data_IF_190166938986
#
_entry.id   IF_190166938986
#
_cell.length_a   1.000
_cell.length_b   1.000
_cell.length_c   1.000
_cell.angle_alpha   90.00
_cell.angle_beta   90.00
_cell.angle_gamma   90.00
#
_symmetry.space_group_name_H-M   'P 1'
#
loop_
_entity.id
_entity.type
_entity.pdbx_description
1 polymer ?
#
# COMPACT_ATOMS: atom_id res chain seq x y z
N UNK A 1 0.78 4.18 9.01
CA UNK A 1 1.64 3.17 7.80
C UNK A 1 3.25 3.74 8.12
N UNK A 2 3.13 5.35 7.87
CA UNK A 2 4.61 5.41 7.79
C UNK A 2 5.69 5.85 9.12
N UNK A 3 5.17 5.78 10.40
CA UNK A 3 5.95 5.54 11.48
C UNK A 3 6.62 3.90 11.64
N UNK A 4 5.92 3.09 11.03
CA UNK A 4 6.24 1.70 11.07
C UNK A 4 6.95 1.47 10.20
N UNK A 5 7.08 1.80 9.01
CA UNK A 5 8.09 1.31 7.67
C UNK A 5 9.37 2.54 8.08
N UNK A 6 9.56 3.03 9.22
CA UNK A 6 10.77 3.73 9.60
C UNK A 6 12.05 2.79 9.75
N UNK A 7 10.83 1.54 10.41
CA UNK A 7 11.92 0.47 11.35
C UNK A 7 12.19 -0.16 10.09
N UNK A 8 11.83 -0.15 9.22
CA UNK A 8 12.85 -1.26 7.88
C UNK A 8 13.43 -0.18 6.43
N UNK A 9 13.12 0.65 6.74
CA UNK A 9 13.59 1.68 6.01
C UNK A 9 14.79 2.96 6.43
N UNK A 10 16.07 3.23 5.39
CA UNK A 10 16.90 3.80 5.68
C UNK A 10 16.25 5.48 5.96
N UNK A 11 15.06 5.91 4.89
CA UNK A 11 14.36 6.42 4.83
C UNK A 11 12.61 7.02 4.54
N UNK A 12 12.19 7.65 4.82
CA UNK A 12 11.09 7.70 5.22
C UNK A 12 10.24 9.00 4.63
N UNK A 13 9.75 9.23 3.62
CA UNK A 13 8.89 10.31 3.21
C UNK A 13 7.25 9.84 3.10
N UNK A 14 6.52 10.40 3.50
CA UNK A 14 5.47 10.74 3.51
C UNK A 14 4.04 11.66 3.25
N UNK A 15 3.74 11.50 2.46
CA UNK A 15 2.51 12.32 2.04
C UNK A 15 1.09 11.86 2.00
N UNK A 16 -0.20 12.70 2.38
CA UNK A 16 -1.51 13.08 2.14
C UNK A 16 -2.17 14.16 1.00
N UNK A 17 -3.14 14.10 0.75
CA UNK A 17 -3.96 14.56 0.10
C UNK A 17 -4.79 15.54 1.36
N UNK A 18 -4.57 15.24 2.13
CA UNK A 18 -5.56 15.58 3.35
C UNK A 18 -4.26 16.01 4.07
N UNK A 19 -4.36 17.13 5.45
CA UNK A 19 -4.25 17.43 6.41
C UNK A 19 -4.00 16.68 7.40
N UNK A 20 -3.47 15.59 8.41
CA UNK A 20 -3.63 14.26 8.78
C UNK A 20 -2.78 14.93 10.12
N UNK A 21 -2.09 15.85 10.20
CA UNK A 21 -1.29 16.37 11.23
C UNK A 21 0.21 15.66 11.05
N UNK A 22 0.45 14.88 9.72
CA UNK A 22 1.58 13.52 9.71
C UNK A 22 2.12 14.24 7.85
N UNK A 23 3.40 14.18 8.15
CA UNK A 23 3.75 14.26 6.21
C UNK A 23 3.76 15.65 5.94
N UNK A 24 3.90 16.01 4.44
CA UNK A 24 3.74 16.79 3.42
C UNK A 24 2.32 16.58 3.11
N UNK A 25 1.81 17.75 2.92
CA UNK A 25 0.01 17.44 2.19
C UNK A 25 0.27 17.74 0.78
N UNK A 26 0.30 16.85 -0.16
CA UNK A 26 0.36 16.77 -1.11
C UNK A 26 -0.55 15.40 -1.92
N UNK A 27 -1.10 15.66 -3.26
CA UNK A 27 -1.98 14.89 -4.22
C UNK A 27 -0.70 13.92 -4.97
N UNK A 28 -0.04 13.02 -4.26
CA UNK A 28 0.78 11.53 -4.98
C UNK A 28 0.33 12.07 -6.85
N UNK A 29 -0.78 11.90 -7.38
CA UNK A 29 -1.55 11.46 -9.07
C UNK A 29 -0.85 12.94 -9.35
N UNK A 30 -0.90 13.95 -8.88
CA UNK A 30 0.17 14.79 -9.48
C UNK A 30 1.23 15.13 -9.71
N UNK A 31 1.65 15.71 -10.53
CA UNK A 31 3.77 15.56 -10.36
C UNK A 31 3.78 17.02 -9.27
N UNK A 32 5.20 16.60 -8.60
CA UNK A 32 6.01 16.95 -7.79
C UNK A 32 7.56 17.22 -8.16
N UNK A 33 7.72 17.68 -7.29
CA UNK A 33 9.48 18.53 -7.48
C UNK A 33 10.13 16.86 -6.57
N UNK A 34 8.90 15.77 -6.18
CA UNK A 34 9.97 14.34 -5.69
C UNK A 34 11.13 13.87 -5.81
N UNK A 35 12.34 13.92 -4.94
CA UNK A 35 13.17 12.41 -5.17
C UNK A 35 12.85 11.34 -5.85
N UNK A 36 13.32 10.43 -6.95
CA UNK A 36 13.28 9.23 -6.97
C UNK A 36 12.87 8.39 -5.75
N UNK A 37 12.37 7.48 -6.07
CA UNK A 37 12.09 6.95 -4.57
C UNK A 37 11.88 5.41 -4.68
N UNK A 38 13.32 4.49 -4.27
CA UNK A 38 12.87 2.79 -4.02
C UNK A 38 11.51 2.04 -4.24
N UNK A 39 11.29 2.67 -2.98
CA UNK A 39 9.96 1.76 -2.78
C UNK A 39 8.81 3.02 -2.65
N UNK A 40 7.74 2.50 -3.24
CA UNK A 40 6.14 3.38 -3.10
C UNK A 40 5.34 2.57 -1.70
N UNK A 41 4.76 2.69 -1.09
CA UNK A 41 4.07 2.01 -0.57
C UNK A 41 2.63 2.85 0.14
N UNK A 42 1.37 2.23 0.06
CA UNK A 42 0.39 2.95 0.43
C UNK A 42 -0.71 2.33 0.61
N UNK A 43 -1.60 3.00 1.24
CA UNK A 43 -3.63 2.72 1.08
C UNK A 43 -4.12 3.45 0.69
N UNK A 44 -4.08 2.86 -0.90
CA UNK A 44 -4.83 4.22 -1.60
C UNK A 44 -5.85 4.31 -1.49
N UNK A 45 -6.85 5.57 -1.94
CA UNK A 45 -8.37 5.97 -1.83
C UNK A 45 -8.98 4.55 -2.65
N UNK A 46 -9.95 4.32 -2.80
CA UNK A 46 -10.46 2.87 -3.20
C UNK A 46 -10.63 3.70 -4.43
N UNK A 47 -11.36 4.38 -5.44
CA UNK A 47 -11.73 5.02 -6.06
C UNK A 47 -10.42 5.10 -7.18
N UNK A 48 -9.58 5.47 -6.63
CA UNK A 48 -8.13 6.10 -7.62
C UNK A 48 -7.33 4.97 -7.38
N UNK A 49 -7.45 3.77 -6.69
CA UNK A 49 -6.42 2.51 -6.67
C UNK A 49 -5.43 1.86 -7.99
N UNK A 50 -6.37 2.35 -8.50
CA UNK A 50 -6.04 1.78 -10.20
C UNK A 50 -5.05 2.70 -10.60
N UNK A 51 -5.75 3.97 -10.84
CA UNK A 51 -4.53 5.18 -10.97
C UNK A 51 -3.18 4.99 -10.21
N UNK A 52 -3.51 4.99 -8.86
CA UNK A 52 -2.32 4.93 -8.32
C UNK A 52 -1.34 3.69 -8.51
N UNK A 53 -1.83 2.48 -8.76
CA UNK A 53 -0.93 1.19 -9.21
C UNK A 53 0.19 1.96 -10.36
N UNK A 54 -0.42 1.98 -11.68
CA UNK A 54 -0.01 2.84 -12.58
C UNK A 54 1.33 3.47 -12.23
N UNK A 55 0.60 4.92 -11.75
CA UNK A 55 1.46 5.61 -10.94
C UNK A 55 3.08 5.83 -10.69
N UNK A 56 2.39 4.27 -9.25
CA UNK A 56 3.13 3.93 -8.73
C UNK A 56 4.63 2.76 -9.58
N UNK A 57 3.71 2.31 -10.22
CA UNK A 57 4.75 1.44 -10.75
C UNK A 57 5.60 2.05 -11.90
N UNK A 58 5.07 3.34 -12.61
CA UNK A 58 5.71 4.01 -13.06
C UNK A 58 6.95 4.94 -12.84
N UNK A 59 6.66 5.47 -11.28
CA UNK A 59 7.62 6.28 -10.89
C UNK A 59 8.28 5.16 -9.45
N UNK A 60 8.68 4.20 -9.06
CA UNK A 60 8.92 3.26 -8.10
C UNK A 60 10.57 3.22 -8.56
N UNK A 61 11.66 2.79 -8.32
CA UNK A 61 12.63 2.02 -8.54
C UNK A 61 12.86 0.69 -9.07
N UNK A 62 12.60 0.53 -6.81
CA UNK A 62 12.59 -1.18 -7.22
C UNK A 62 11.38 -2.04 -6.93
N UNK A 63 10.63 -1.63 -6.66
CA UNK A 63 8.87 -1.77 -6.34
C UNK A 63 7.78 -0.76 -5.66
N UNK A 64 6.96 -1.29 -5.66
CA UNK A 64 5.72 -0.46 -5.29
C UNK A 64 4.77 -1.42 -4.58
N UNK A 65 3.57 -1.21 -2.97
CA UNK A 65 2.82 -2.10 -2.99
C UNK A 65 1.37 -1.05 -2.71
N UNK A 66 0.34 -1.59 -2.55
CA UNK A 66 -1.27 -1.17 -1.68
C UNK A 66 -1.60 -2.19 -1.21
N UNK A 67 -2.20 -1.31 -0.14
CA UNK A 67 -2.88 -2.45 0.73
C UNK A 67 -4.40 -1.95 0.37
N UNK A 68 -5.11 -2.98 0.08
CA UNK A 68 -6.70 -2.68 -0.93
C UNK A 68 -6.91 -3.85 -0.15
N UNK A 69 -9.00 -3.64 -0.53
CA UNK A 69 -9.47 -4.47 -0.13
C UNK A 69 -9.30 -5.95 -0.82
N UNK A 70 -9.68 -6.86 -0.56
CA UNK A 70 -9.44 -8.42 -1.49
C UNK A 70 -10.02 -8.26 -2.55
N UNK A 71 -11.11 -7.12 -2.88
CA UNK A 71 -12.29 -7.61 -3.74
C UNK A 71 -11.67 -6.54 -4.94
N UNK A 72 -10.56 -5.92 -4.28
CA UNK A 72 -9.54 -5.44 -5.55
C UNK A 72 -9.49 -6.03 -6.86
N UNK A 73 -9.28 -7.76 -6.20
CA UNK A 73 -8.59 -8.61 -7.35
C UNK A 73 -9.60 -9.18 -8.94
N UNK A 74 -10.86 -8.74 -8.11
CA UNK A 74 -12.06 -9.70 -8.79
C UNK A 74 -12.67 -8.09 -9.83
N UNK A 75 -12.03 -7.26 -10.26
CA UNK A 75 -12.59 -6.76 -11.33
C UNK A 75 -12.19 -6.89 -12.84
N UNK A 76 -13.32 -7.12 -13.48
CA UNK A 76 -12.64 -7.60 -15.03
C UNK A 76 -12.64 -5.96 -15.70
N UNK A 77 -12.51 -4.77 -15.00
CA UNK A 77 -11.96 -4.03 -15.72
C UNK A 77 -10.35 -3.53 -15.13
N UNK A 78 -10.25 -4.05 -13.71
CA UNK A 78 -8.68 -3.79 -14.09
C UNK A 78 -8.07 -5.00 -14.32
N UNK A 79 -8.84 -5.97 -14.48
CA UNK A 79 -8.17 -7.37 -15.45
C UNK A 79 -7.74 -6.78 -16.57
N UNK A 80 -8.67 -6.21 -17.47
CA UNK A 80 -7.95 -5.54 -18.80
C UNK A 80 -6.93 -4.26 -18.85
N UNK A 81 -7.20 -3.22 -17.36
CA UNK A 81 -6.63 -1.89 -17.50
C UNK A 81 -5.28 -2.36 -16.52
N UNK A 82 -4.96 -2.81 -15.83
CA UNK A 82 -3.90 -3.39 -15.03
C UNK A 82 -3.34 -4.79 -15.10
N UNK A 83 -4.13 -5.62 -14.45
CA UNK A 83 -3.62 -6.59 -14.25
C UNK A 83 -2.63 -7.53 -15.42
N UNK A 84 -3.34 -7.43 -16.43
CA UNK A 84 -2.90 -8.30 -17.36
C UNK A 84 -2.12 -7.40 -18.28
N UNK A 85 -1.51 -6.25 -18.06
CA UNK A 85 -0.41 -5.61 -18.61
C UNK A 85 0.40 -5.21 -17.60
N UNK A 86 0.36 -5.02 -16.41
CA UNK A 86 1.39 -4.92 -15.38
C UNK A 86 0.89 -6.00 -14.18
N UNK A 87 1.57 -6.95 -14.24
CA UNK A 87 1.15 -8.14 -13.22
C UNK A 87 2.21 -7.90 -12.08
N UNK A 88 1.66 -8.09 -11.36
CA UNK A 88 1.68 -8.10 -10.19
C UNK A 88 2.67 -9.06 -9.30
N UNK A 89 4.21 -8.83 -8.82
CA UNK A 89 4.99 -10.20 -8.43
C UNK A 89 4.37 -10.84 -7.39
N UNK A 90 3.63 -10.62 -6.08
CA UNK A 90 2.86 -10.83 -4.97
C UNK A 90 1.60 -10.35 -5.21
N UNK A 91 0.45 -11.94 -4.14
CA UNK A 91 -0.59 -10.96 -3.71
C UNK A 91 -0.44 -11.34 -2.35
N UNK A 92 -0.34 -10.65 -1.66
CA UNK A 92 -0.42 -11.10 0.12
C UNK A 92 -1.27 -11.28 0.67
N UNK A 93 -2.35 -12.26 0.79
CA UNK A 93 -3.80 -12.15 1.31
C UNK A 93 -3.86 -11.89 3.07
N UNK A 94 -4.26 -11.32 3.79
CA UNK A 94 -4.16 -11.58 5.18
C UNK A 94 -5.22 -12.57 5.42
N UNK A 95 -4.39 -13.62 6.51
CA UNK A 95 -5.73 -14.73 7.45
C UNK A 95 -6.57 -13.81 8.43
N UNK A 96 -5.74 -12.51 8.92
CA UNK A 96 -6.80 -12.12 10.08
C UNK A 96 -7.50 -10.44 9.39
N UNK A 97 -8.56 -10.43 10.34
CA UNK A 97 -9.20 -8.63 9.58
C UNK A 97 -7.96 -8.22 10.45
N UNK A 98 -8.14 -6.74 8.92
CA UNK A 98 -7.44 -5.78 9.77
C UNK A 98 -8.17 -4.56 9.72
N UNK A 99 -8.42 -3.98 10.85
CA UNK A 99 -9.37 -3.29 11.58
C UNK A 99 -9.09 -2.01 10.92
N UNK A 100 -9.95 -1.17 10.00
CA UNK A 100 -9.24 0.18 9.28
C UNK A 100 -10.94 1.02 9.41
N UNK A 101 -10.91 1.67 10.33
CA UNK A 101 -12.17 2.34 10.17
C UNK A 101 -12.19 4.14 9.48
N UNK A 102 -12.41 4.67 8.93
CA UNK A 102 -12.43 5.96 8.75
C UNK A 102 -12.22 7.11 9.70
N UNK A 103 -11.20 7.56 9.63
CA UNK A 103 -10.55 8.68 10.58
C UNK A 103 -10.24 8.23 11.85
N UNK A 104 -9.91 6.73 12.64
CA UNK A 104 -9.78 6.24 13.79
C UNK A 104 -9.05 5.21 13.72
N UNK A 105 -7.96 5.06 14.57
CA UNK A 105 -7.44 4.07 15.01
C UNK A 105 -8.21 3.34 16.08
N UNK A 106 -8.45 2.10 16.05
CA UNK A 106 -8.66 1.65 18.11
C UNK A 106 -8.40 0.38 17.58
N UNK A 107 -7.68 0.40 18.96
CA UNK A 107 -6.73 -0.78 19.49
C UNK A 107 -7.70 -2.44 19.43
N UNK A 108 -9.00 -1.71 19.66
CA UNK A 108 -10.25 -3.04 19.94
C UNK A 108 -10.71 -3.30 18.85
N UNK A 109 -10.59 -2.25 17.74
CA UNK A 109 -11.39 -2.59 16.59
C UNK A 109 -11.75 -3.85 15.90
N UNK A 110 -12.64 -3.99 14.96
CA UNK A 110 -12.80 -5.08 14.22
C UNK A 110 -13.75 -4.50 13.12
N UNK A 111 -13.48 -5.27 12.05
CA UNK A 111 -14.13 -5.00 10.72
C UNK A 111 -14.12 -6.15 9.81
N UNK A 112 -15.78 -6.12 9.33
CA UNK A 112 -15.50 -7.15 8.41
C UNK A 112 -14.82 -7.40 7.02
N UNK A 113 -14.15 -6.42 6.40
CA UNK A 113 -13.36 -5.76 5.59
C UNK A 113 -12.39 -7.13 5.01
N UNK A 114 -12.10 -7.81 4.12
CA UNK A 114 -10.97 -8.37 3.81
C UNK A 114 -9.76 -7.43 3.05
N UNK A 115 -8.55 -7.53 3.18
CA UNK A 115 -7.18 -6.83 2.55
C UNK A 115 -6.32 -7.83 1.94
N UNK A 116 -6.02 -7.26 1.17
CA UNK A 116 -4.61 -8.24 0.57
C UNK A 116 -3.31 -6.84 0.40
N UNK A 117 -2.10 -7.25 0.30
CA UNK A 117 -1.18 -6.45 0.12
C UNK A 117 -1.44 -6.94 -1.67
N UNK A 118 -1.47 -5.98 -2.50
CA UNK A 118 -0.99 -6.14 -3.96
C UNK A 118 0.63 -5.63 -4.33
N UNK A 119 1.66 -6.44 -5.11
CA UNK A 119 3.24 -5.72 -4.60
C UNK A 119 3.48 -6.86 -5.99
N UNK A 120 4.16 -5.15 -6.80
CA UNK A 120 4.79 -4.94 -8.32
C UNK A 120 6.28 -4.89 -7.21
N UNK A 121 7.31 -5.98 -8.22
CA UNK A 121 8.62 -5.41 -8.23
C UNK A 121 9.16 -4.55 -9.74
N UNK A 122 9.42 -3.33 -9.54
CA UNK A 122 9.91 -2.36 -10.28
C UNK A 122 10.85 -2.12 -11.15
N UNK A 123 11.36 -2.67 -12.04
CA UNK A 123 12.89 -2.76 -12.80
C UNK A 123 12.91 -1.56 -13.93
N UNK A 124 13.21 -0.51 -13.91
CA UNK A 124 13.63 0.67 -14.69
C UNK A 124 13.57 0.14 -16.34
N UNK A 125 14.01 -1.23 -16.05
CA UNK A 125 14.40 -1.95 -17.69
C UNK A 125 14.40 -3.23 -17.76
N UNK A 126 13.24 -3.93 -16.64
CA UNK A 126 12.39 -4.69 -17.50
C UNK A 126 10.89 -4.75 -17.20
N UNK A 127 10.21 -4.48 -17.88
CA UNK A 127 8.94 -4.57 -18.24
C UNK A 127 8.42 -5.92 -17.39
N UNK A 128 8.01 -5.89 -16.84
CA UNK A 128 6.91 -7.27 -16.17
C UNK A 128 7.99 -8.50 -15.37
N UNK A 129 6.85 -8.56 -14.16
CA UNK A 129 8.03 -10.50 -13.82
C UNK A 129 7.07 -10.95 -14.78
N UNK A 130 8.35 -11.76 -15.40
CA UNK A 130 7.77 -12.88 -16.26
C UNK A 130 7.51 -14.24 -15.60
N UNK A 131 6.81 -14.16 -14.58
CA UNK A 131 6.27 -15.03 -13.55
C UNK A 131 5.19 -14.95 -13.59
N UNK A 132 4.10 -15.90 -13.24
CA UNK A 132 2.58 -16.03 -12.33
C UNK A 132 2.85 -15.06 -11.26
N UNK A 133 1.84 -14.18 -11.01
CA UNK A 133 1.55 -13.96 -9.14
C UNK A 133 2.29 -14.98 -8.52
N UNK A 134 2.82 -14.79 -7.36
CA UNK A 134 3.03 -15.77 -5.84
C UNK A 134 1.57 -15.21 -5.20
N UNK A 135 0.51 -16.00 -5.27
CA UNK A 135 -0.24 -15.82 -3.89
C UNK A 135 0.10 -16.45 -2.65
N UNK A 136 0.39 -15.89 -1.65
CA UNK A 136 0.79 -16.04 0.09
C UNK A 136 -0.24 -16.16 0.93
N UNK A 137 -0.29 -16.35 1.71
CA UNK A 137 -1.12 -15.79 3.00
C UNK A 137 -0.29 -15.07 4.08
N UNK A 138 -0.60 -14.04 4.38
CA UNK A 138 0.04 -13.23 5.79
C UNK A 138 -0.84 -14.34 6.88
N UNK A 139 0.02 -14.85 7.66
CA UNK A 139 -0.48 -15.52 8.87
C UNK A 139 -1.14 -14.49 9.89
N UNK A 140 -1.55 -14.79 10.99
CA UNK A 140 -1.85 -13.42 11.94
C UNK A 140 -0.76 -12.92 12.59
N UNK A 141 -0.16 -12.07 12.78
CA UNK A 141 0.77 -10.95 12.98
C UNK A 141 0.49 -10.12 13.45
N UNK A 142 -1.01 -9.30 14.33
CA UNK A 142 -1.43 -8.52 14.43
C UNK A 142 -1.09 -8.32 16.01
N UNK A 143 -1.28 -9.41 17.10
CA UNK A 143 -1.00 -9.39 18.81
C UNK A 143 0.82 -9.31 18.55
N UNK A 144 1.65 -9.91 17.11
CA UNK A 144 2.59 -9.96 17.36
C UNK A 144 3.83 -8.65 16.93
N UNK A 145 3.51 -7.99 15.88
CA UNK A 145 3.67 -6.84 15.81
C UNK A 145 3.01 -5.55 16.54
N UNK A 146 2.39 -5.79 17.35
CA UNK A 146 1.57 -4.48 18.19
C UNK A 146 2.65 -3.81 18.98
N UNK A 147 3.29 -2.70 19.06
CA UNK A 147 3.49 -2.07 19.76
C UNK A 147 3.17 -1.20 21.21
N UNK A 148 3.31 -0.85 22.44
CA UNK A 148 2.93 0.20 23.04
C UNK A 148 3.41 1.61 22.31
N UNK A 149 2.01 3.08 22.21
CA UNK A 149 1.91 3.65 21.50
C UNK A 149 1.79 3.96 20.15
N UNK A 150 1.28 2.27 19.22
CA UNK A 150 0.60 2.40 18.05
C UNK A 150 -0.48 3.02 18.15
N UNK A 151 -1.58 2.90 18.88
CA UNK A 151 -2.81 3.33 18.79
C UNK A 151 -2.55 4.94 19.52
N UNK A 152 -1.37 5.71 20.14
CA UNK A 152 -1.42 6.76 20.28
C UNK A 152 -1.50 8.11 19.19
N UNK A 153 -2.37 8.70 19.01
CA UNK A 153 -2.07 10.21 18.30
C UNK A 153 -1.43 10.83 19.28
N UNK A 154 0.07 11.02 18.81
CA UNK A 154 0.38 11.85 18.99
C UNK A 154 0.21 13.23 18.40
N UNK A 155 0.06 14.22 19.14
CA UNK A 155 -0.42 15.40 18.57
C UNK A 155 0.52 15.83 17.92
N UNK A 156 0.39 16.71 17.06
CA UNK A 156 1.83 17.31 16.46
C UNK A 156 1.35 18.56 16.63
#
# INVERSE_FOLDING_TARGET
MARALTEYFGRVYSSDAHAYGAGAVRDFLFPGDEPSFDWIITNPPFRLAEQFAHTMIDRAVEGCAILVRTSFLEGIGRYKGLFSQRKPSFILQFTERVPMHKGRVEEHGSTATSYCWIVWTCRPHRPDASGMPVMAWIPPCRRKLERPGDYTLEAA
#
